data_IF_143313702836
#
_entry.id   IF_143313702836
#
_cell.length_a   1.000
_cell.length_b   1.000
_cell.length_c   1.000
_cell.angle_alpha   90.00
_cell.angle_beta   90.00
_cell.angle_gamma   90.00
#
_symmetry.space_group_name_H-M   'P 1'
#
loop_
_entity.id
_entity.type
_entity.pdbx_description
1 polymer ?
#
# COMPACT_ATOMS: atom_id res chain seq x y z
N UNK A 1 54.76 -15.70 32.27
CA UNK A 1 53.57 -14.69 31.54
C UNK A 1 52.93 -15.32 30.67
N UNK A 2 51.53 -15.91 31.12
CA UNK A 2 50.68 -16.14 30.40
C UNK A 2 49.65 -15.09 30.07
N UNK A 3 49.48 -14.68 28.95
CA UNK A 3 48.33 -13.84 28.46
C UNK A 3 46.99 -14.75 27.92
N UNK A 4 45.73 -14.92 28.44
CA UNK A 4 45.17 -15.78 27.86
C UNK A 4 44.14 -14.18 27.15
N UNK A 5 43.52 -14.71 25.47
CA UNK A 5 42.87 -14.17 24.87
C UNK A 5 41.60 -14.43 25.37
N UNK A 6 40.47 -13.70 25.63
CA UNK A 6 39.22 -14.47 25.58
C UNK A 6 38.49 -14.33 24.46
N UNK A 7 38.74 -15.46 23.53
CA UNK A 7 37.94 -14.81 22.33
C UNK A 7 36.22 -14.92 22.79
N UNK A 8 35.03 -14.00 22.93
CA UNK A 8 34.21 -13.93 22.92
C UNK A 8 33.54 -14.26 21.52
N UNK A 9 32.88 -15.58 21.60
CA UNK A 9 32.42 -16.05 20.22
C UNK A 9 31.08 -15.56 20.76
N UNK A 10 30.78 -14.33 19.43
CA UNK A 10 29.07 -13.92 19.58
C UNK A 10 28.21 -15.26 18.87
N UNK A 11 27.83 -15.92 19.79
CA UNK A 11 26.49 -16.93 18.93
C UNK A 11 25.22 -16.29 18.07
N UNK A 12 25.54 -15.94 16.66
CA UNK A 12 24.48 -15.49 16.39
C UNK A 12 23.00 -16.82 16.71
N UNK A 13 22.35 -16.23 17.28
CA UNK A 13 20.90 -17.01 17.18
C UNK A 13 20.24 -16.80 15.99
N UNK A 14 19.53 -18.18 15.31
CA UNK A 14 18.41 -17.59 14.36
C UNK A 14 17.80 -16.54 14.76
N UNK A 15 17.49 -15.70 13.28
CA UNK A 15 16.63 -14.87 13.88
C UNK A 15 15.20 -15.33 13.98
N UNK A 16 14.31 -15.16 14.96
CA UNK A 16 13.16 -15.95 15.53
C UNK A 16 12.06 -14.78 14.43
N UNK A 17 12.28 -15.97 13.60
CA UNK A 17 10.76 -15.20 12.35
C UNK A 17 9.80 -15.48 13.55
N UNK A 18 9.39 -14.43 13.56
CA UNK A 18 7.85 -14.24 14.35
C UNK A 18 6.98 -14.44 13.56
N UNK A 19 6.51 -15.82 13.19
CA UNK A 19 5.13 -16.12 12.82
C UNK A 19 4.22 -14.88 13.08
N UNK A 20 3.01 -14.55 12.56
CA UNK A 20 2.44 -13.17 13.74
C UNK A 20 0.68 -14.13 13.09
N UNK A 21 0.16 -13.94 13.69
CA UNK A 21 -1.84 -14.36 13.51
C UNK A 21 -2.08 -13.01 12.84
N UNK A 22 -2.67 -13.05 10.99
CA UNK A 22 -3.25 -12.36 10.14
C UNK A 22 -3.79 -10.78 10.76
N UNK A 23 -4.57 -11.03 12.26
CA UNK A 23 -5.03 -9.84 12.81
C UNK A 23 -3.66 -8.88 13.27
N UNK A 24 -2.76 -9.32 14.09
CA UNK A 24 -1.59 -9.19 14.20
C UNK A 24 -0.95 -8.32 12.92
N UNK A 25 -0.49 -9.27 12.30
CA UNK A 25 0.05 -8.62 10.82
C UNK A 25 -0.50 -7.85 10.10
N UNK A 26 -1.79 -7.51 10.04
CA UNK A 26 -2.26 -6.45 9.95
C UNK A 26 -2.24 -5.10 10.35
N UNK A 27 -2.16 -5.36 11.83
CA UNK A 27 -2.10 -4.14 12.92
C UNK A 27 -0.73 -3.92 12.77
N UNK A 28 -0.07 -4.72 12.84
CA UNK A 28 2.09 -4.05 12.30
C UNK A 28 2.21 -3.41 10.73
N UNK A 29 1.31 -3.83 10.18
CA UNK A 29 1.35 -3.19 8.81
C UNK A 29 0.85 -2.17 8.76
N UNK A 30 -0.53 -1.72 9.50
CA UNK A 30 -1.32 -0.45 9.49
C UNK A 30 -0.20 0.33 10.40
N UNK A 31 0.48 -0.16 11.44
CA UNK A 31 1.29 0.61 12.40
C UNK A 31 2.31 1.14 11.11
N UNK A 32 3.10 0.60 10.52
CA UNK A 32 4.20 0.63 9.35
C UNK A 32 3.31 1.12 8.05
N UNK A 33 2.34 1.73 7.47
CA UNK A 33 1.93 2.04 7.20
C UNK A 33 0.12 2.96 7.25
N UNK A 34 0.78 4.21 8.12
CA UNK A 34 -0.38 4.85 8.79
C UNK A 34 -1.26 4.90 7.61
N UNK A 35 -2.80 5.00 7.63
CA UNK A 35 -3.81 5.46 6.95
C UNK A 35 -4.25 6.59 6.79
N UNK A 36 -4.79 6.54 5.25
CA UNK A 36 -4.99 8.68 5.08
C UNK A 36 -6.49 8.47 5.18
N UNK A 37 -6.50 10.26 4.76
CA UNK A 37 -8.00 10.29 5.19
C UNK A 37 -8.17 11.03 3.59
N UNK A 38 -9.16 10.83 2.90
CA UNK A 38 -9.06 12.05 2.13
C UNK A 38 -10.58 12.95 1.98
N UNK A 39 -10.81 14.34 1.63
CA UNK A 39 -11.98 15.19 1.62
C UNK A 39 -12.93 14.34 0.58
N UNK A 40 -14.13 14.06 1.15
CA UNK A 40 -15.49 13.39 0.40
C UNK A 40 -16.74 13.99 0.29
N UNK A 41 -16.82 15.00 1.54
CA UNK A 41 -17.85 16.28 1.94
C UNK A 41 -18.07 17.37 1.24
N UNK A 42 -16.80 18.06 0.93
CA UNK A 42 -16.63 18.98 0.30
C UNK A 42 -16.59 18.66 -0.80
N UNK A 43 -17.38 19.83 -2.10
CA UNK A 43 -17.23 19.07 -3.40
C UNK A 43 -15.93 20.42 -4.03
N UNK A 44 -15.33 21.14 -3.61
CA UNK A 44 -14.47 22.02 -4.25
C UNK A 44 -13.10 21.67 -3.65
N UNK A 45 -13.20 20.56 -3.09
CA UNK A 45 -12.16 19.62 -2.19
C UNK A 45 -12.29 18.25 -2.56
N UNK A 46 -12.78 17.54 -2.91
CA UNK A 46 -13.55 16.30 -3.46
C UNK A 46 -11.82 15.35 -3.70
N UNK A 47 -11.83 14.39 -3.14
CA UNK A 47 -10.37 13.61 -3.31
C UNK A 47 -9.59 14.20 -2.80
N UNK A 48 -9.28 15.52 -2.38
CA UNK A 48 -7.83 16.13 -1.35
C UNK A 48 -7.79 15.37 -0.45
N UNK A 49 -6.09 14.91 -0.16
CA UNK A 49 -5.62 13.78 1.27
C UNK A 49 -6.03 15.10 2.26
N UNK A 50 -6.61 15.03 3.11
CA UNK A 50 -7.25 15.93 4.52
C UNK A 50 -5.89 15.34 5.49
N UNK A 51 -5.63 14.38 5.54
CA UNK A 51 -4.49 13.58 6.72
C UNK A 51 -4.00 12.61 5.69
N UNK A 52 -2.89 13.06 5.72
CA UNK A 52 -1.36 12.11 4.66
C UNK A 52 -1.32 10.57 5.02
N UNK A 53 -1.16 9.95 6.38
CA UNK A 53 -0.77 8.71 6.88
C UNK A 53 0.48 8.59 6.31
N UNK A 54 0.69 7.37 5.77
CA UNK A 54 1.95 6.81 4.71
C UNK A 54 2.08 7.76 3.52
N UNK A 55 2.96 8.30 2.81
CA UNK A 55 3.12 8.55 1.65
C UNK A 55 4.20 7.81 0.64
N UNK A 56 3.73 7.04 0.16
CA UNK A 56 4.46 6.14 -0.95
C UNK A 56 4.76 6.32 -2.36
N UNK A 57 5.58 6.00 -3.09
CA UNK A 57 6.38 6.24 -4.35
C UNK A 57 5.80 5.02 -4.89
N UNK A 58 5.79 5.58 -6.04
CA UNK A 58 5.31 4.26 -7.14
C UNK A 58 6.84 3.86 -7.82
N UNK A 59 6.75 2.84 -7.51
CA UNK A 59 8.38 2.13 -8.47
C UNK A 59 8.65 1.94 -9.98
N UNK A 60 7.30 1.81 -10.60
CA UNK A 60 6.69 0.98 -11.49
C UNK A 60 6.07 2.42 -12.46
N UNK A 61 6.38 2.12 -13.75
CA UNK A 61 5.59 3.04 -14.70
C UNK A 61 4.57 2.32 -15.56
N UNK A 62 3.37 3.04 -15.54
CA UNK A 62 2.81 2.81 -16.31
C UNK A 62 1.29 1.86 -15.35
N UNK A 63 1.43 2.60 -14.15
CA UNK A 63 0.59 1.35 -13.29
C UNK A 63 -1.02 1.95 -13.85
N UNK A 64 -2.02 1.07 -14.09
CA UNK A 64 -3.54 1.32 -13.66
C UNK A 64 -3.59 2.32 -12.82
N UNK A 65 -4.82 2.89 -12.66
CA UNK A 65 -5.58 3.31 -11.67
C UNK A 65 -7.30 3.73 -12.45
N UNK A 66 -8.24 3.81 -11.12
CA UNK A 66 -9.33 4.14 -11.43
C UNK A 66 -9.79 5.92 -11.10
N UNK A 67 -10.77 6.54 -11.69
CA UNK A 67 -10.44 7.86 -11.31
C UNK A 67 -11.60 7.87 -9.79
N UNK A 68 -11.23 8.70 -9.21
CA UNK A 68 -12.23 8.45 -7.84
C UNK A 68 -13.56 9.00 -8.17
N UNK A 69 -14.25 8.05 -7.57
CA UNK A 69 -16.01 8.08 -7.65
C UNK A 69 -16.30 8.69 -6.19
N UNK A 70 -16.99 9.85 -6.34
CA UNK A 70 -17.92 9.86 -4.74
C UNK A 70 -19.73 9.81 -5.17
N UNK A 71 -19.99 9.43 -4.78
CA UNK A 71 -21.80 9.13 -5.01
C UNK A 71 -22.62 10.02 -4.05
N UNK A 72 -23.50 10.74 -4.29
CA UNK A 72 -24.73 11.20 -3.43
C UNK A 72 -25.84 10.89 -3.74
N UNK A 73 -26.87 10.38 -3.24
CA UNK A 73 -28.07 10.08 -3.45
C UNK A 73 -29.21 10.58 -3.95
N UNK A 74 -28.96 12.21 -2.96
CA UNK A 74 -29.52 13.33 -2.86
C UNK A 74 -29.01 14.58 -2.36
N UNK A 75 -29.06 15.57 -2.30
CA UNK A 75 -28.39 17.01 -1.92
C UNK A 75 -28.55 17.06 -0.56
N UNK A 76 -29.50 15.75 0.15
CA UNK A 76 -29.44 16.28 1.84
C UNK A 76 -28.70 14.79 2.60
N UNK A 77 -27.99 13.75 1.60
CA UNK A 77 -27.51 12.41 1.85
C UNK A 77 -26.09 12.75 2.02
N UNK A 78 -25.17 12.03 2.92
CA UNK A 78 -23.85 11.65 2.69
C UNK A 78 -23.41 11.81 1.36
N UNK A 79 -21.90 11.69 1.16
CA UNK A 79 -21.32 11.59 0.31
C UNK A 79 -20.20 10.29 0.38
N UNK A 80 -19.98 9.46 -0.58
CA UNK A 80 -19.40 8.39 -0.48
C UNK A 80 -18.53 8.09 -1.25
N UNK A 81 -16.99 7.90 -0.97
CA UNK A 81 -16.27 7.20 -1.57
C UNK A 81 -16.30 5.97 -2.39
N UNK A 82 -16.97 5.55 -3.48
CA UNK A 82 -17.27 4.35 -3.95
C UNK A 82 -15.83 3.54 -4.63
N UNK A 83 -15.61 2.44 -3.72
CA UNK A 83 -14.39 1.80 -3.57
C UNK A 83 -14.02 0.88 -5.22
N UNK A 84 -14.10 1.83 -5.94
CA UNK A 84 -13.57 1.12 -7.47
C UNK A 84 -12.26 1.13 -7.77
N UNK A 85 -11.45 0.77 -7.12
CA UNK A 85 -10.01 0.53 -7.42
C UNK A 85 -9.75 -0.26 -8.74
N UNK A 86 -8.70 0.20 -9.50
CA UNK A 86 -7.90 -0.29 -10.68
C UNK A 86 -7.03 -1.73 -9.59
N UNK A 87 -7.22 -2.46 -9.60
CA UNK A 87 -6.71 -4.03 -9.60
C UNK A 87 -5.41 -3.94 -10.24
N UNK A 88 -4.27 -3.94 -9.39
CA UNK A 88 -2.63 -4.35 -9.65
C UNK A 88 -2.38 -5.55 -8.61
N UNK A 89 -2.44 -6.85 -9.45
CA UNK A 89 -1.64 -7.88 -8.68
C UNK A 89 0.04 -8.11 -9.23
N UNK A 90 0.80 -8.39 -7.79
CA UNK A 90 1.87 -8.22 -8.08
C UNK A 90 1.93 -9.62 -7.81
N UNK A 91 2.72 -10.54 -8.35
CA UNK A 91 3.19 -12.10 -8.49
C UNK A 91 4.55 -12.16 -8.31
N UNK A 92 5.20 -12.90 -7.51
CA UNK A 92 6.52 -13.86 -7.34
C UNK A 92 7.17 -13.26 -8.29
N UNK A 93 6.81 -13.63 -9.35
CA UNK A 93 7.83 -13.02 -10.27
C UNK A 93 8.59 -12.08 -10.34
N UNK A 94 7.48 -10.79 -9.49
CA UNK A 94 7.42 -9.38 -9.90
C UNK A 94 6.59 -8.97 -11.07
N UNK A 95 5.53 -9.95 -11.81
CA UNK A 95 5.11 -9.36 -13.42
C UNK A 95 3.88 -8.49 -12.44
N UNK A 96 3.57 -7.63 -13.32
CA UNK A 96 2.22 -7.35 -13.29
C UNK A 96 1.05 -7.48 -13.66
N UNK A 97 -0.01 -8.60 -12.99
CA UNK A 97 -1.23 -8.30 -13.72
C UNK A 97 -2.29 -7.14 -13.34
N UNK A 98 -2.97 -6.59 -14.32
CA UNK A 98 -3.33 -5.48 -14.00
C UNK A 98 -4.70 -5.56 -15.25
N UNK A 99 -6.12 -5.08 -14.73
CA UNK A 99 -7.11 -4.58 -15.78
C UNK A 99 -6.87 -3.17 -16.45
N UNK A 100 -7.34 -3.07 -17.58
CA UNK A 100 -7.67 -1.61 -18.12
C UNK A 100 -8.34 -0.84 -16.82
N UNK A 101 -7.43 0.75 -16.93
CA UNK A 101 -8.14 1.68 -16.37
C UNK A 101 -7.92 2.85 -16.63
N UNK A 102 -9.06 3.91 -16.69
CA UNK A 102 -9.46 5.34 -17.18
C UNK A 102 -7.74 6.34 -16.93
N UNK A 103 -7.07 5.77 -15.75
CA UNK A 103 -5.93 6.01 -15.73
C UNK A 103 -4.22 5.18 -15.73
N UNK A 104 -3.30 5.69 -16.39
CA UNK A 104 -2.04 4.99 -15.97
C UNK A 104 -1.01 6.27 -14.98
N UNK A 105 -0.73 5.43 -14.31
CA UNK A 105 0.07 6.37 -13.24
C UNK A 105 1.71 6.51 -13.36
N UNK A 106 2.48 7.27 -13.84
CA UNK A 106 4.14 7.52 -14.18
C UNK A 106 4.57 6.73 -13.08
N UNK A 107 5.83 6.57 -13.41
CA UNK A 107 6.79 6.06 -12.08
C UNK A 107 7.06 7.65 -11.25
N UNK A 108 7.06 7.14 -9.97
CA UNK A 108 7.21 8.31 -8.43
C UNK A 108 6.09 8.96 -9.03
N UNK A 109 4.96 8.29 -9.11
CA UNK A 109 3.57 9.41 -8.36
C UNK A 109 3.61 9.17 -6.83
N UNK A 110 3.02 10.17 -6.54
CA UNK A 110 3.06 9.64 -4.98
C UNK A 110 1.29 9.08 -4.43
N UNK A 111 1.47 8.54 -3.91
CA UNK A 111 0.22 7.39 -3.47
C UNK A 111 0.19 7.34 -1.62
N UNK A 112 -1.15 7.77 -1.08
CA UNK A 112 -1.44 7.20 0.39
C UNK A 112 -1.91 6.16 0.15
N UNK A 113 -2.28 5.52 1.28
CA UNK A 113 -2.86 4.41 1.77
C UNK A 113 -4.11 4.81 2.47
N UNK A 114 -5.22 4.38 1.74
CA UNK A 114 -6.38 4.28 2.10
C UNK A 114 -7.35 3.82 2.95
N UNK A 115 -6.78 2.17 3.11
CA UNK A 115 -7.27 0.98 3.83
C UNK A 115 -6.40 -0.20 3.45
N UNK A 116 -5.68 -0.99 4.23
CA UNK A 116 -5.04 -2.67 4.33
C UNK A 116 -5.94 -3.71 4.85
N UNK A 117 -5.64 -4.73 4.30
CA UNK A 117 -6.24 -5.96 4.08
C UNK A 117 -5.41 -7.14 4.44
N UNK A 118 -5.16 -7.95 5.52
CA UNK A 118 -4.30 -8.69 5.09
C UNK A 118 -5.42 -10.14 5.19
N UNK A 119 -4.82 -11.00 4.40
CA UNK A 119 -5.70 -12.13 4.00
C UNK A 119 -4.98 -13.55 4.02
N UNK A 120 -5.10 -14.55 4.22
CA UNK A 120 -4.26 -15.83 4.88
C UNK A 120 -2.98 -16.27 3.28
N UNK A 121 -3.03 -15.84 2.34
CA UNK A 121 -2.34 -15.76 1.36
C UNK A 121 -2.03 -14.27 0.63
N UNK A 122 -2.71 -13.17 0.38
CA UNK A 122 -1.97 -11.57 0.30
C UNK A 122 -2.45 -10.64 1.21
N UNK A 123 -1.59 -9.38 0.92
CA UNK A 123 -2.25 -8.18 1.59
C UNK A 123 -2.53 -7.25 0.00
N UNK A 124 -3.90 -6.76 0.94
CA UNK A 124 -4.09 -5.75 0.02
C UNK A 124 -4.05 -4.50 0.17
N UNK A 125 -3.34 -3.22 -0.69
CA UNK A 125 -3.18 -1.87 -0.16
C UNK A 125 -4.04 -1.53 -1.38
N UNK A 126 -5.23 -0.30 -0.62
CA UNK A 126 -5.87 0.42 -1.48
C UNK A 126 -5.41 1.93 -1.00
N UNK A 127 -5.02 2.19 -2.45
CA UNK A 127 -4.34 3.54 -2.67
C UNK A 127 -4.84 4.78 -3.17
N UNK A 128 -4.66 5.71 -2.77
CA UNK A 128 -5.30 7.33 -3.37
C UNK A 128 -3.66 8.32 -3.60
N UNK A 129 -4.07 8.91 -5.15
CA UNK A 129 -3.28 9.62 -5.37
C UNK A 129 -2.89 10.83 -4.69
N UNK A 130 -1.59 11.01 -3.84
CA UNK A 130 -1.23 12.25 -2.95
C UNK A 130 -1.76 13.44 -3.29
N UNK A 131 -1.39 13.59 -4.67
CA UNK A 131 -1.92 14.94 -5.63
C UNK A 131 -2.44 15.12 -6.54
N UNK A 132 -3.57 15.90 -6.99
CA UNK A 132 -4.16 15.26 -8.40
C UNK A 132 -3.11 15.32 -9.54
N UNK A 133 -3.83 14.14 -10.53
CA UNK A 133 -3.42 14.39 -12.12
C UNK A 133 -4.77 15.34 -12.46
N UNK A 134 -3.75 16.22 -13.53
CA UNK A 134 -4.26 16.29 -14.71
C UNK A 134 -4.90 15.96 -15.85
N UNK A 135 -6.08 15.51 -16.12
CA UNK A 135 -6.53 14.83 -17.43
C UNK A 135 -7.57 15.84 -17.68
N UNK A 136 -7.49 16.24 -19.03
CA UNK A 136 -8.54 16.71 -20.27
C UNK A 136 -8.61 18.23 -19.39
N UNK A 137 -8.03 18.82 -18.50
CA UNK A 137 -7.66 20.05 -18.08
C UNK A 137 -8.11 20.09 -16.71
N UNK A 138 -8.75 19.26 -16.36
CA UNK A 138 -9.20 19.21 -15.10
C UNK A 138 -8.19 18.13 -13.74
N UNK A 139 -8.24 18.44 -12.18
CA UNK A 139 -7.70 17.81 -11.54
C UNK A 139 -8.28 16.32 -11.17
N UNK A 140 -8.09 15.26 -11.18
CA UNK A 140 -8.53 13.92 -11.32
C UNK A 140 -8.10 13.35 -9.72
N UNK A 141 -8.24 12.68 -9.17
CA UNK A 141 -7.44 11.43 -8.18
C UNK A 141 -7.26 10.36 -8.77
N UNK A 142 -6.59 9.60 -8.57
CA UNK A 142 -6.35 8.35 -9.42
C UNK A 142 -6.53 7.16 -8.01
N UNK A 143 -6.78 5.83 -8.07
CA UNK A 143 -7.58 4.90 -6.99
C UNK A 143 -6.63 3.36 -7.54
N UNK A 144 -6.14 3.12 -7.01
CA UNK A 144 -5.27 1.59 -7.09
C UNK A 144 -5.70 0.81 -6.04
N UNK A 145 -5.41 -0.45 -6.44
CA UNK A 145 -5.49 -1.82 -5.49
C UNK A 145 -4.41 -2.65 -5.75
N UNK A 146 -3.02 -2.43 -4.71
CA UNK A 146 -2.34 -3.19 -4.86
C UNK A 146 -2.21 -4.62 -4.31
N UNK A 147 -2.46 -6.04 -4.62
CA UNK A 147 -2.62 -7.26 -4.48
C UNK A 147 -1.25 -8.06 -4.50
N UNK A 148 -1.11 -8.34 -2.87
CA UNK A 148 0.80 -8.52 -3.01
C UNK A 148 0.35 -10.62 -2.51
N UNK A 149 0.35 -11.09 -4.16
CA UNK A 149 0.44 -12.52 -3.15
C UNK A 149 1.80 -13.23 -2.86
N UNK A 150 1.53 -14.16 -2.18
CA UNK A 150 2.51 -14.65 -1.11
C UNK A 150 2.44 -16.31 -1.20
N UNK A 151 1.97 -16.61 -2.54
CA UNK A 151 1.77 -18.75 -2.56
C UNK A 151 2.53 -19.38 -1.76
N UNK A 152 2.02 -20.45 -1.40
CA UNK A 152 3.27 -21.23 -0.75
C UNK A 152 3.86 -21.57 0.56
N UNK A 153 3.75 -20.38 1.10
CA UNK A 153 3.94 -20.04 2.23
C UNK A 153 3.31 -19.18 3.13
N UNK A 154 1.82 -19.84 3.98
CA UNK A 154 0.91 -18.85 4.38
C UNK A 154 1.17 -17.44 4.85
N UNK A 155 0.98 -16.49 5.27
CA UNK A 155 1.72 -15.48 5.63
C UNK A 155 1.86 -14.95 7.16
N UNK A 156 0.45 -15.83 7.50
CA UNK A 156 0.90 -16.34 9.42
C UNK A 156 2.13 -16.68 9.26
N UNK A 157 2.96 -17.71 9.07
CA UNK A 157 4.16 -18.08 8.70
C UNK A 157 5.79 -17.31 8.65
N UNK A 158 5.21 -16.26 7.99
CA UNK A 158 6.18 -15.04 7.25
C UNK A 158 6.93 -14.42 8.29
N UNK A 159 8.37 -13.81 7.64
CA UNK A 159 8.97 -12.82 8.63
C UNK A 159 7.72 -11.60 8.36
N UNK A 160 7.72 -10.40 9.27
CA UNK A 160 7.34 -9.02 8.39
C UNK A 160 7.90 -8.38 7.84
N UNK A 161 9.04 -8.61 8.32
CA UNK A 161 10.72 -7.73 7.55
C UNK A 161 10.41 -8.20 5.51
N UNK A 162 9.97 -9.75 5.39
CA UNK A 162 9.67 -10.02 4.47
C UNK A 162 8.59 -9.40 3.49
N UNK A 163 7.16 -9.41 4.43
CA UNK A 163 6.12 -9.01 3.69
C UNK A 163 6.63 -7.08 3.43
N UNK A 164 6.92 -6.32 4.31
CA UNK A 164 7.47 -5.35 4.17
C UNK A 164 7.95 -5.02 2.77
N UNK A 165 9.17 -6.02 2.59
CA UNK A 165 9.97 -5.61 2.04
C UNK A 165 9.78 -6.18 0.33
N UNK A 166 8.43 -7.10 -0.03
CA UNK A 166 7.85 -7.09 -0.98
C UNK A 166 7.39 -5.89 -1.31
N UNK A 167 6.57 -5.00 -0.77
CA UNK A 167 5.64 -4.21 -0.74
C UNK A 167 6.87 -2.83 -1.09
N UNK A 168 7.34 -2.72 -0.43
CA UNK A 168 8.36 -1.30 -0.31
C UNK A 168 9.14 -1.62 -1.83
N UNK A 169 9.49 -3.22 -2.27
CA UNK A 169 9.84 -3.20 -3.94
C UNK A 169 9.35 -2.10 -4.76
N UNK A 170 7.74 -1.82 -4.84
CA UNK A 170 7.21 -1.55 -5.39
C UNK A 170 6.40 -0.15 -4.96
N UNK A 171 6.59 -0.02 -3.62
CA UNK A 171 6.09 1.11 -2.87
C UNK A 171 6.73 1.44 -1.81
N UNK A 172 8.10 1.75 -1.89
CA UNK A 172 9.02 2.75 -1.03
C UNK A 172 8.31 4.10 -0.12
N UNK A 173 8.61 4.27 0.75
CA UNK A 173 8.29 5.45 1.09
C UNK A 173 8.59 6.91 0.35
N UNK A 174 7.87 8.15 0.26
CA UNK A 174 8.55 8.85 -0.88
C UNK A 174 9.08 9.79 0.33
N UNK A 175 10.17 10.31 0.24
CA UNK A 175 11.12 11.05 1.32
C UNK A 175 10.61 12.30 1.02
#
# INVERSE_FOLDING_TARGET
>A
MLSGFIVMAVVGGPAVTSALPLGLLRDVLTQRYPLSRIEVQSKPHEGAVIERGAVLSLEADGVPANTLRIIQTNTKSPRFHVRDYAEVEITDEGAIRARAAQLRLPKGTRLVVLDLKAEPDRIRLFTHTADPIVVGGKPVYGCTEFVFRFPGTPLTARDVAEVEGVIERWLPFAG
#
